data_IF_459393449508
#
_entry.id   IF_459393449508
#
_cell.length_a   1.000
_cell.length_b   1.000
_cell.length_c   1.000
_cell.angle_alpha   90.00
_cell.angle_beta   90.00
_cell.angle_gamma   90.00
#
_symmetry.space_group_name_H-M   'P 1'
#
loop_
_entity.id
_entity.type
_entity.pdbx_description
1 polymer ?
#
# COMPACT_ATOMS: atom_id res chain seq x y z
N UNK A 1 -5.42 42.18 22.91
CA UNK A 1 -5.00 41.14 22.25
C UNK A 1 -5.03 42.09 20.77
N UNK A 2 -3.74 42.46 19.95
CA UNK A 2 -3.25 43.24 19.10
C UNK A 2 -3.45 42.16 17.92
N UNK A 3 -4.27 42.38 16.98
CA UNK A 3 -4.76 41.49 15.79
C UNK A 3 -3.31 41.01 15.20
N UNK A 4 -2.60 40.19 14.64
CA UNK A 4 -1.67 39.73 13.75
C UNK A 4 -2.25 40.02 12.66
N UNK A 5 -2.05 41.04 11.76
CA UNK A 5 -2.19 41.57 10.43
C UNK A 5 -1.19 40.34 10.01
N UNK A 6 -1.37 39.81 9.39
CA UNK A 6 -0.82 39.28 8.13
C UNK A 6 -0.64 39.89 6.98
N UNK A 7 0.65 39.78 6.50
CA UNK A 7 1.24 40.74 5.31
C UNK A 7 0.93 40.01 3.95
N UNK A 8 0.50 41.29 3.10
CA UNK A 8 -0.26 41.25 1.45
C UNK A 8 0.78 40.64 0.88
N UNK A 9 0.27 40.45 -0.27
CA UNK A 9 1.37 40.98 -1.62
C UNK A 9 1.26 42.40 -1.72
N UNK A 10 -0.27 43.30 -1.61
CA UNK A 10 -0.07 44.31 -2.24
C UNK A 10 0.67 45.31 -0.80
N UNK A 11 1.34 45.10 0.32
CA UNK A 11 1.82 45.58 1.55
C UNK A 11 3.54 45.29 0.75
N UNK A 12 3.70 44.15 0.38
CA UNK A 12 5.30 43.71 0.02
C UNK A 12 5.24 44.63 -1.43
N UNK A 13 4.38 44.82 -2.22
CA UNK A 13 4.33 45.97 -3.45
C UNK A 13 4.27 47.59 -3.12
N UNK A 14 3.74 47.73 -2.29
CA UNK A 14 3.81 49.63 -1.40
C UNK A 14 5.40 49.38 -1.08
N UNK A 15 6.00 48.63 -0.15
CA UNK A 15 7.53 48.80 0.68
C UNK A 15 8.12 48.67 -0.15
N UNK A 16 8.20 47.69 -1.66
CA UNK A 16 9.13 47.77 -2.43
C UNK A 16 9.18 48.22 -3.26
N UNK A 17 7.96 49.76 -3.00
CA UNK A 17 7.96 50.46 -4.53
C UNK A 17 7.83 49.97 -5.59
N UNK A 18 6.93 49.19 -6.25
CA UNK A 18 6.55 48.57 -7.03
C UNK A 18 5.60 48.00 -7.24
N UNK A 19 5.17 47.94 -8.41
CA UNK A 19 2.94 47.71 -9.02
C UNK A 19 3.21 45.98 -8.59
N UNK A 20 1.93 45.90 -8.41
CA UNK A 20 1.15 44.42 -7.50
C UNK A 20 1.94 43.28 -8.69
N UNK A 21 1.75 43.66 -10.05
CA UNK A 21 2.32 42.41 -11.09
C UNK A 21 3.99 42.41 -10.99
N UNK A 22 4.97 43.96 -10.90
CA UNK A 22 5.92 43.38 -10.30
C UNK A 22 6.49 42.35 -9.22
N UNK A 23 5.56 42.76 -8.09
CA UNK A 23 6.17 41.91 -6.97
C UNK A 23 5.89 40.66 -6.82
N UNK A 24 4.43 40.26 -7.74
CA UNK A 24 4.29 38.80 -8.02
C UNK A 24 5.14 38.32 -9.09
N UNK A 25 5.21 38.95 -10.00
CA UNK A 25 6.54 38.30 -11.20
C UNK A 25 7.46 37.95 -10.07
N UNK A 26 8.39 38.96 -9.66
CA UNK A 26 9.48 38.62 -8.63
C UNK A 26 9.35 37.02 -7.59
N UNK A 27 8.13 37.31 -7.04
CA UNK A 27 7.38 35.89 -5.71
C UNK A 27 7.54 34.85 -6.95
N UNK A 28 6.65 34.65 -8.08
CA UNK A 28 7.14 33.28 -9.08
C UNK A 28 7.98 33.49 -9.97
N UNK A 29 8.76 33.88 -9.82
CA UNK A 29 9.88 33.76 -11.12
C UNK A 29 9.93 34.17 -12.64
N UNK A 30 8.42 34.42 -12.59
CA UNK A 30 7.81 34.13 -13.86
C UNK A 30 7.72 35.30 -14.44
N UNK A 31 8.29 35.76 -15.82
CA UNK A 31 8.20 36.82 -16.81
C UNK A 31 10.07 37.98 -16.23
N UNK A 32 10.10 38.64 -16.93
CA UNK A 32 11.34 39.75 -16.84
C UNK A 32 10.91 41.10 -15.92
N UNK A 33 12.29 40.40 -14.64
CA UNK A 33 12.06 41.73 -13.83
C UNK A 33 13.75 41.97 -13.85
N UNK A 34 13.68 43.51 -13.18
CA UNK A 34 15.13 44.22 -13.46
C UNK A 34 15.56 43.38 -11.83
N UNK A 35 16.94 43.40 -11.73
CA UNK A 35 17.95 42.79 -10.85
C UNK A 35 17.47 43.76 -9.37
N UNK A 36 17.18 45.20 -9.25
CA UNK A 36 17.13 46.07 -8.86
C UNK A 36 15.94 46.45 -8.43
N UNK A 37 14.70 46.18 -8.97
CA UNK A 37 13.49 45.49 -8.67
C UNK A 37 13.08 44.14 -8.07
N UNK A 38 13.80 42.79 -7.98
CA UNK A 38 13.91 41.96 -7.71
C UNK A 38 14.03 41.59 -6.07
N UNK A 39 15.46 42.55 -5.92
CA UNK A 39 16.33 42.75 -4.75
C UNK A 39 15.03 43.40 -3.48
N UNK A 40 14.66 45.05 -4.31
CA UNK A 40 13.53 45.60 -3.20
C UNK A 40 12.30 44.88 -2.91
N UNK A 41 12.18 43.89 -3.56
CA UNK A 41 11.01 42.65 -2.99
C UNK A 41 11.32 41.86 -2.21
N UNK A 42 12.77 41.08 -2.67
CA UNK A 42 13.01 40.23 -1.42
C UNK A 42 13.53 40.87 -0.32
N UNK A 43 13.99 41.96 0.19
CA UNK A 43 14.45 42.78 1.28
C UNK A 43 12.54 43.31 1.74
N UNK A 44 11.43 43.36 0.66
CA UNK A 44 10.16 43.68 1.83
C UNK A 44 9.68 42.54 1.98
N UNK A 45 9.82 41.03 1.19
CA UNK A 45 9.39 40.11 1.48
C UNK A 45 9.87 39.75 3.27
N UNK A 46 10.90 40.02 3.39
CA UNK A 46 11.98 39.92 4.96
C UNK A 46 11.60 40.79 5.68
N UNK A 47 11.55 42.21 5.52
CA UNK A 47 10.76 42.97 6.60
C UNK A 47 9.35 42.34 6.66
N UNK A 48 8.23 42.36 6.21
CA UNK A 48 7.00 42.32 6.58
C UNK A 48 7.12 40.57 6.77
N UNK A 49 8.15 39.49 6.86
CA UNK A 49 7.98 38.16 7.14
C UNK A 49 6.50 37.53 6.25
N UNK A 50 6.38 37.97 4.99
CA UNK A 50 5.77 37.63 4.45
C UNK A 50 5.77 36.45 3.45
N UNK A 51 4.68 35.55 3.97
CA UNK A 51 4.97 33.99 2.65
C UNK A 51 3.41 34.03 1.96
N UNK A 52 4.42 33.64 0.78
CA UNK A 52 3.35 34.12 -0.54
C UNK A 52 2.20 33.11 -0.19
N UNK A 53 0.76 33.37 -0.18
CA UNK A 53 0.24 32.09 0.17
C UNK A 53 -0.33 31.06 -0.76
N UNK A 54 0.01 29.85 -0.35
CA UNK A 54 -0.11 28.55 -1.36
C UNK A 54 -1.20 28.97 -2.70
N UNK A 55 -2.44 29.67 -2.05
CA UNK A 55 -3.29 29.81 -2.65
C UNK A 55 -2.91 30.59 -4.14
N UNK A 56 -2.05 31.85 -4.09
CA UNK A 56 -1.83 33.00 -4.69
C UNK A 56 -0.63 32.01 -6.12
N UNK A 57 0.08 31.22 -5.23
CA UNK A 57 0.58 30.28 -5.98
C UNK A 57 0.38 29.42 -6.74
N UNK A 58 -1.05 28.67 -6.50
CA UNK A 58 -2.21 27.95 -7.20
C UNK A 58 -2.40 28.42 -8.29
N UNK A 59 -2.94 29.60 -8.08
CA UNK A 59 -3.95 30.95 -9.04
C UNK A 59 -2.66 30.74 -10.25
N UNK A 60 -1.72 30.91 -9.95
CA UNK A 60 -0.31 31.13 -11.17
C UNK A 60 0.05 30.43 -12.07
N UNK A 61 0.06 29.09 -11.05
CA UNK A 61 1.05 27.86 -11.46
C UNK A 61 -0.07 26.26 -11.98
N UNK A 62 -1.84 26.77 -11.53
CA UNK A 62 -2.89 25.52 -11.71
C UNK A 62 -1.96 24.29 -10.86
N UNK A 63 -1.65 24.50 -9.95
CA UNK A 63 -0.96 23.45 -8.92
C UNK A 63 -1.03 24.02 -7.60
N UNK A 64 -1.33 23.32 -6.29
CA UNK A 64 -0.91 23.16 -5.24
C UNK A 64 0.76 22.83 -4.60
N UNK A 65 0.99 21.96 -5.71
CA UNK A 65 2.33 21.31 -4.91
C UNK A 65 1.62 20.13 -4.00
N UNK A 66 0.87 19.44 -4.73
CA UNK A 66 0.30 18.47 -3.70
C UNK A 66 -0.19 17.09 -4.54
N UNK A 67 -0.05 16.06 -3.27
CA UNK A 67 -0.35 14.64 -4.16
C UNK A 67 -1.33 14.32 -2.78
N UNK A 68 -2.55 13.99 -3.01
CA UNK A 68 -3.24 13.15 -2.51
C UNK A 68 -3.29 11.64 -2.12
N UNK A 69 -3.49 11.00 -1.01
CA UNK A 69 -3.16 10.03 -1.07
C UNK A 69 -4.53 9.40 0.09
N UNK A 70 -5.06 8.53 -0.49
CA UNK A 70 -5.98 7.84 0.16
C UNK A 70 -5.57 6.23 0.52
N UNK A 71 -5.51 6.18 2.21
CA UNK A 71 -5.42 4.96 2.39
C UNK A 71 -6.35 4.20 3.42
N UNK A 72 -6.99 2.78 3.65
CA UNK A 72 -8.12 2.43 4.66
C UNK A 72 -7.95 3.02 6.16
N UNK A 73 -6.38 2.78 6.66
CA UNK A 73 -5.90 2.74 7.72
C UNK A 73 -4.66 3.42 7.82
N UNK A 74 -4.15 3.75 8.95
CA UNK A 74 -2.73 4.34 9.10
C UNK A 74 -2.21 3.43 10.09
N UNK A 75 -2.75 2.07 10.17
CA UNK A 75 -2.50 1.09 10.56
C UNK A 75 -1.67 0.04 10.29
N UNK A 76 -0.36 -0.54 10.46
CA UNK A 76 0.27 -1.45 10.12
C UNK A 76 1.35 -0.48 9.18
N UNK A 77 2.71 -1.87 8.82
CA UNK A 77 4.07 -1.79 7.85
C UNK A 77 3.61 -1.97 6.54
N UNK A 78 2.60 -2.58 6.13
CA UNK A 78 2.19 -2.56 4.92
C UNK A 78 2.10 -1.10 4.45
N UNK A 79 1.10 -0.10 5.15
CA UNK A 79 0.81 1.31 4.37
C UNK A 79 2.01 1.97 4.85
N UNK A 80 2.50 1.70 5.96
CA UNK A 80 3.34 2.74 6.39
C UNK A 80 4.87 2.60 4.87
N UNK A 81 5.03 1.54 4.39
CA UNK A 81 5.77 1.57 3.92
C UNK A 81 5.86 1.90 2.26
N UNK A 82 4.26 2.45 1.71
CA UNK A 82 3.56 3.14 1.04
C UNK A 82 3.68 4.38 0.75
N UNK A 83 3.09 5.17 2.58
CA UNK A 83 3.09 6.54 2.76
C UNK A 83 5.19 7.16 3.02
N UNK A 84 5.89 6.17 2.92
CA UNK A 84 7.35 6.48 2.77
C UNK A 84 7.78 6.75 2.05
N UNK A 85 7.38 5.88 1.08
CA UNK A 85 7.97 5.72 -0.86
C UNK A 85 7.18 6.82 -1.21
N UNK A 86 5.96 6.74 -0.76
CA UNK A 86 5.08 7.92 -1.38
C UNK A 86 5.91 9.67 -1.25
N UNK A 87 5.96 9.61 -0.06
CA UNK A 87 6.58 10.56 0.44
C UNK A 87 8.45 11.49 -0.19
N UNK A 88 9.08 9.80 -0.13
CA UNK A 88 10.45 9.98 -0.79
C UNK A 88 10.80 10.42 -2.18
N UNK A 89 9.29 9.81 -3.41
CA UNK A 89 9.51 10.21 -4.64
C UNK A 89 8.49 11.82 -4.56
N UNK A 90 7.98 12.07 -4.15
CA UNK A 90 7.21 13.56 -4.01
C UNK A 90 8.21 14.42 -3.38
N UNK A 91 8.85 14.26 -2.52
CA UNK A 91 10.32 15.06 -1.89
C UNK A 91 11.53 15.18 -3.12
N UNK A 92 11.59 14.30 -3.87
CA UNK A 92 12.05 14.76 -5.42
C UNK A 92 12.07 15.90 -5.88
N UNK A 93 10.94 15.50 -6.32
CA UNK A 93 10.09 16.95 -6.86
C UNK A 93 9.50 18.11 -6.45
N UNK A 94 10.22 18.34 -4.94
CA UNK A 94 9.53 18.84 -3.74
C UNK A 94 8.05 19.71 -3.84
N UNK A 95 7.48 18.56 -3.72
CA UNK A 95 6.01 18.20 -3.52
C UNK A 95 5.52 17.84 -2.14
N UNK A 96 4.59 17.68 -1.61
CA UNK A 96 4.09 17.58 -0.34
C UNK A 96 3.37 16.30 -0.73
N UNK A 97 2.72 15.00 0.35
CA UNK A 97 1.51 14.29 0.53
C UNK A 97 0.47 15.08 1.16
N UNK A 98 -0.89 14.31 0.88
CA UNK A 98 -1.99 14.95 2.07
C UNK A 98 -2.62 13.49 2.07
N UNK A 99 -2.94 13.22 2.85
CA UNK A 99 -3.29 12.08 3.70
C UNK A 99 -4.84 11.88 4.16
N UNK A 100 -5.61 10.95 3.44
CA UNK A 100 -6.86 11.15 4.08
C UNK A 100 -7.22 9.63 3.83
N UNK A 101 -7.77 9.16 4.82
CA UNK A 101 -8.30 7.91 5.57
C UNK A 101 -10.19 8.34 5.71
N UNK A 102 -10.95 6.99 5.83
CA UNK A 102 -12.40 7.02 6.20
C UNK A 102 -12.51 7.45 7.07
N UNK A 103 -14.36 8.62 6.95
CA UNK A 103 -14.72 9.23 8.19
C UNK A 103 -15.88 8.57 8.49
N UNK A 104 -16.57 8.79 9.98
CA UNK A 104 -17.82 8.49 9.72
C UNK A 104 -18.22 7.52 9.84
N UNK A 105 -19.21 6.90 10.35
CA UNK A 105 -20.08 5.45 10.58
C UNK A 105 -21.42 5.00 9.74
N UNK A 106 -20.10 5.00 8.19
CA UNK A 106 -20.77 4.82 6.59
C UNK A 106 -19.76 3.53 6.55
N UNK A 107 -20.21 2.88 5.48
CA UNK A 107 -19.78 1.55 4.97
C UNK A 107 -18.33 1.60 4.76
N UNK A 108 -17.28 0.90 4.58
CA UNK A 108 -15.80 1.22 4.32
C UNK A 108 -15.57 2.02 2.59
N UNK A 109 -16.27 1.19 1.87
CA UNK A 109 -16.94 2.11 0.77
C UNK A 109 -17.32 3.24 0.72
N UNK A 110 -18.32 3.39 1.07
CA UNK A 110 -18.66 4.44 1.52
C UNK A 110 -17.73 6.03 1.81
N UNK A 111 -16.67 5.49 2.73
CA UNK A 111 -16.06 5.95 3.49
C UNK A 111 -14.82 6.43 2.62
N UNK A 112 -14.14 5.32 1.86
CA UNK A 112 -13.62 5.69 1.01
C UNK A 112 -13.54 6.16 -0.39
N UNK A 113 -14.83 6.30 -1.06
CA UNK A 113 -15.45 7.29 -1.66
C UNK A 113 -15.29 8.75 -1.16
N UNK A 114 -15.83 8.98 -0.15
CA UNK A 114 -16.10 10.45 0.77
C UNK A 114 -14.28 10.69 0.64
N UNK A 115 -13.16 10.16 1.38
CA UNK A 115 -12.17 10.45 1.34
C UNK A 115 -11.37 10.71 0.32
N UNK A 116 -11.65 10.25 -1.08
CA UNK A 116 -10.95 10.52 -2.49
C UNK A 116 -11.42 11.85 -2.82
N UNK A 117 -12.97 11.90 -2.67
CA UNK A 117 -13.64 13.50 -2.71
C UNK A 117 -12.97 14.60 -2.13
N UNK A 118 -13.02 14.35 -0.82
CA UNK A 118 -12.53 15.27 -0.11
C UNK A 118 -11.10 15.68 -0.45
N UNK A 119 -9.91 14.54 -0.84
CA UNK A 119 -8.40 14.82 -1.69
C UNK A 119 -8.65 15.48 -2.84
N UNK A 120 -9.74 15.36 -3.70
CA UNK A 120 -10.30 16.06 -4.69
C UNK A 120 -10.68 17.60 -4.62
N UNK A 121 -11.65 17.46 -3.62
CA UNK A 121 -11.71 18.89 -3.24
C UNK A 121 -11.00 19.77 -2.38
N UNK A 122 -10.03 19.45 -2.31
CA UNK A 122 -8.75 20.27 -1.68
C UNK A 122 -8.00 20.81 -3.04
N UNK A 123 -8.11 20.19 -4.10
CA UNK A 123 -7.41 20.35 -5.01
C UNK A 123 -5.73 19.75 -5.57
N UNK A 124 -5.56 18.62 -4.63
CA UNK A 124 -4.93 17.99 -5.06
C UNK A 124 -4.08 17.57 -6.18
N UNK A 125 -3.32 18.01 -7.23
CA UNK A 125 -2.60 18.15 -8.09
C UNK A 125 -2.95 16.69 -8.78
N UNK A 126 -3.03 15.58 -8.13
CA UNK A 126 -3.15 14.07 -8.02
C UNK A 126 -4.00 13.36 -7.88
N UNK A 127 -3.94 11.75 -7.28
CA UNK A 127 -4.63 10.87 -6.02
C UNK A 127 -4.21 9.97 -6.24
N UNK A 128 -3.34 9.42 -5.02
CA UNK A 128 -3.40 7.51 -5.09
C UNK A 128 -4.26 7.23 -4.47
N UNK A 129 -5.15 5.94 -4.93
CA UNK A 129 -6.03 5.48 -4.08
C UNK A 129 -5.61 4.15 -3.86
N UNK A 130 -5.55 3.63 -2.74
CA UNK A 130 -5.32 2.27 -2.32
C UNK A 130 -6.53 1.81 -1.76
N UNK A 131 -7.42 0.96 -2.10
CA UNK A 131 -8.90 0.58 -1.40
C UNK A 131 -9.46 -0.72 -2.35
N UNK A 132 -9.39 -1.83 -1.55
CA UNK A 132 -10.21 -3.56 -1.59
C UNK A 132 -11.82 -2.96 -1.54
N UNK A 133 -12.07 -1.64 -0.99
CA UNK A 133 -13.93 -1.70 -0.91
C UNK A 133 -14.26 -0.77 -1.98
N UNK A 134 -13.16 -0.24 -2.49
CA UNK A 134 -14.17 0.37 -4.24
C UNK A 134 -14.61 -0.44 -5.03
N UNK A 135 -15.40 -0.26 -5.20
CA UNK A 135 -15.89 -1.19 -6.83
C UNK A 135 -15.23 -0.64 -8.37
N UNK A 136 -15.20 -1.02 -9.39
CA UNK A 136 -14.98 -0.46 -10.99
C UNK A 136 -15.81 0.59 -11.19
N UNK A 137 -17.20 0.86 -10.85
CA UNK A 137 -17.63 1.79 -10.75
C UNK A 137 -17.56 3.12 -10.33
N UNK A 138 -17.28 2.76 -9.08
CA UNK A 138 -16.67 3.62 -8.44
C UNK A 138 -15.12 4.75 -8.57
N UNK A 139 -14.21 3.49 -8.84
CA UNK A 139 -13.10 3.92 -9.38
C UNK A 139 -13.42 4.54 -11.31
N UNK A 140 -14.13 4.08 -11.73
CA UNK A 140 -14.79 5.04 -13.14
C UNK A 140 -15.32 6.72 -12.63
N UNK A 141 -16.10 6.52 -11.49
CA UNK A 141 -16.41 7.68 -11.12
C UNK A 141 -15.75 8.49 -10.83
N UNK A 142 -14.54 7.73 -9.77
CA UNK A 142 -14.21 9.23 -9.46
C UNK A 142 -12.30 9.48 -10.15
N UNK A 143 -12.57 8.68 -11.14
CA UNK A 143 -11.57 8.92 -12.45
C UNK A 143 -12.35 10.22 -13.38
N UNK A 144 -12.74 10.44 -13.16
CA UNK A 144 -14.19 11.05 -14.49
C UNK A 144 -14.13 12.21 -13.79
N UNK A 145 -14.26 12.54 -12.41
CA UNK A 145 -14.04 13.44 -11.17
C UNK A 145 -12.58 14.20 -11.45
N UNK A 146 -11.73 13.16 -11.04
CA UNK A 146 -10.32 13.64 -11.59
C UNK A 146 -9.43 12.68 -12.16
N UNK A 147 -8.97 13.59 -13.63
CA UNK A 147 -8.05 12.08 -14.52
C UNK A 147 -6.70 11.88 -13.62
N UNK A 148 -6.15 12.89 -13.21
CA UNK A 148 -4.85 12.35 -12.56
C UNK A 148 -5.22 11.51 -11.08
N UNK A 149 -5.11 10.14 -11.54
CA UNK A 149 -5.53 9.18 -10.30
C UNK A 149 -4.59 8.10 -10.72
N UNK A 150 -3.93 7.54 -9.50
CA UNK A 150 -3.12 6.14 -9.59
C UNK A 150 -3.96 4.99 -8.94
N UNK A 151 -3.92 4.14 -9.16
CA UNK A 151 -4.93 2.85 -8.55
C UNK A 151 -3.51 2.02 -7.83
N UNK A 152 -3.18 1.56 -6.61
CA UNK A 152 -2.09 0.92 -5.81
C UNK A 152 -3.16 -0.50 -5.34
N UNK A 153 -2.30 -1.52 -5.99
CA UNK A 153 -2.55 -3.02 -5.25
C UNK A 153 -3.73 -3.19 -5.78
N UNK A 154 -4.23 -2.23 -7.14
CA UNK A 154 -5.76 -3.35 -7.95
C UNK A 154 -5.32 -3.46 -9.61
N UNK A 155 -5.64 -4.43 -9.70
CA UNK A 155 -5.79 -4.22 -11.63
C UNK A 155 -6.85 -3.76 -12.05
N UNK A 156 -7.44 -2.94 -12.97
CA UNK A 156 -8.40 -2.02 -13.11
C UNK A 156 -8.18 -2.20 -14.59
N UNK A 157 -9.37 -2.79 -15.48
CA UNK A 157 -8.62 -3.30 -17.00
C UNK A 157 -9.50 -2.29 -17.68
N UNK A 158 -9.78 -1.02 -16.83
CA UNK A 158 -10.10 -0.10 -17.94
C UNK A 158 -9.17 1.17 -17.74
N UNK A 159 -8.23 0.91 -16.98
CA UNK A 159 -7.49 2.42 -16.90
C UNK A 159 -5.73 1.58 -16.70
N UNK A 160 -5.84 0.45 -17.70
CA UNK A 160 -4.70 -0.09 -17.01
C UNK A 160 -3.38 0.39 -16.98
N UNK A 161 -2.70 1.65 -17.66
CA UNK A 161 -1.80 2.50 -17.41
C UNK A 161 -2.08 3.43 -16.01
N UNK A 162 -3.23 3.64 -15.24
CA UNK A 162 -2.97 4.05 -13.83
C UNK A 162 -3.13 3.01 -12.92
N UNK A 163 -3.32 2.13 -13.16
CA UNK A 163 -2.95 0.37 -12.50
C UNK A 163 -1.79 -0.27 -12.21
N UNK A 164 -1.36 -0.24 -11.19
CA UNK A 164 -0.13 -0.72 -10.52
C UNK A 164 -0.64 -1.61 -9.43
N UNK A 165 0.00 -3.19 -9.41
CA UNK A 165 -0.36 -4.50 -8.90
C UNK A 165 0.28 -5.64 -9.43
N UNK A 166 0.72 -5.96 -7.95
CA UNK A 166 1.22 -7.42 -8.15
C UNK A 166 0.68 -8.48 -8.64
N UNK A 167 1.47 -9.77 -9.30
CA UNK A 167 0.89 -10.91 -9.09
C UNK A 167 0.37 -11.44 -8.51
N UNK A 168 -0.64 -11.30 -7.81
CA UNK A 168 -1.45 -11.72 -6.17
C UNK A 168 -1.67 -13.13 -6.51
N UNK A 169 -2.22 -13.67 -7.74
CA UNK A 169 -2.72 -15.18 -8.07
C UNK A 169 -1.14 -15.98 -8.04
N UNK A 170 -0.19 -15.45 -8.83
CA UNK A 170 1.03 -16.16 -8.51
C UNK A 170 1.48 -16.13 -7.02
N UNK A 171 1.29 -15.59 -6.36
CA UNK A 171 2.03 -15.28 -5.09
C UNK A 171 0.95 -16.29 -4.02
N UNK A 172 -0.43 -16.50 -4.33
CA UNK A 172 -1.26 -17.38 -3.83
C UNK A 172 -0.74 -19.36 -4.16
N UNK A 173 -0.16 -19.35 -5.67
CA UNK A 173 0.60 -20.29 -5.78
C UNK A 173 1.60 -21.20 -5.40
N UNK A 174 2.51 -19.56 -5.10
CA UNK A 174 4.17 -19.67 -4.33
C UNK A 174 3.77 -20.31 -3.25
N UNK A 175 2.48 -19.48 -2.26
CA UNK A 175 2.13 -20.11 -0.87
C UNK A 175 1.94 -21.45 -0.67
N UNK A 176 1.05 -22.39 -1.39
CA UNK A 176 0.64 -23.23 -1.44
C UNK A 176 1.85 -23.30 -1.63
N UNK A 177 2.29 -24.12 -2.64
CA UNK A 177 3.93 -24.98 -3.35
C UNK A 177 4.48 -24.82 -2.01
N UNK A 178 5.32 -23.75 -1.39
CA UNK A 178 6.02 -23.73 -0.27
C UNK A 178 5.33 -24.48 0.55
N UNK A 179 4.19 -24.47 1.38
CA UNK A 179 3.56 -25.81 2.11
C UNK A 179 3.42 -27.11 1.79
N UNK A 180 3.27 -27.50 0.34
CA UNK A 180 3.76 -28.49 -0.19
C UNK A 180 4.85 -29.30 -0.13
N UNK A 181 6.10 -28.54 -0.50
CA UNK A 181 7.55 -28.70 -1.06
C UNK A 181 7.85 -29.03 0.82
N UNK A 182 7.17 -28.58 1.90
CA UNK A 182 7.51 -29.07 3.07
C UNK A 182 7.12 -30.14 4.05
N UNK A 183 5.87 -30.48 2.90
CA UNK A 183 4.98 -31.84 2.72
C UNK A 183 3.60 -31.63 4.01
N UNK A 184 3.28 -30.28 4.02
CA UNK A 184 1.87 -30.29 4.98
C UNK A 184 1.14 -30.23 3.74
N UNK A 185 -0.28 -31.10 4.25
CA UNK A 185 -1.32 -31.10 3.53
C UNK A 185 -2.29 -31.21 4.47
N UNK A 186 -2.05 -30.98 6.01
CA UNK A 186 -3.41 -30.78 6.66
C UNK A 186 -3.50 -29.09 6.72
N UNK A 187 -3.75 -28.80 6.22
CA UNK A 187 -3.83 -26.96 5.76
C UNK A 187 -4.82 -26.28 6.04
N UNK A 188 -4.76 -24.94 7.24
CA UNK A 188 -5.42 -23.86 7.42
C UNK A 188 -5.37 -22.64 6.26
N UNK A 189 -5.94 -21.68 5.84
CA UNK A 189 -6.07 -20.47 5.49
C UNK A 189 -6.95 -19.54 6.19
N UNK A 190 -6.17 -18.50 6.70
CA UNK A 190 -7.14 -17.07 7.41
C UNK A 190 -6.50 -16.47 6.25
N UNK A 191 -8.06 -15.99 5.49
CA UNK A 191 -7.79 -14.53 4.19
C UNK A 191 -8.33 -13.67 4.66
N UNK A 192 -8.24 -12.68 3.63
CA UNK A 192 -8.99 -11.72 4.04
C UNK A 192 -10.44 -11.33 3.36
N UNK A 193 -10.91 -10.48 3.81
CA UNK A 193 -12.50 -10.14 3.29
C UNK A 193 -12.48 -11.03 1.37
N UNK A 194 -13.56 -11.82 1.53
CA UNK A 194 -13.88 -12.40 0.24
C UNK A 194 -14.61 -11.53 -1.07
N UNK A 195 -14.82 -10.80 -0.91
CA UNK A 195 -15.19 -9.08 -1.63
C UNK A 195 -13.43 -8.50 -2.22
N UNK A 196 -12.43 -8.90 -1.39
CA UNK A 196 -10.85 -7.79 -1.87
C UNK A 196 -10.60 -8.94 -3.16
N UNK A 197 -10.63 -8.42 -4.36
CA UNK A 197 -9.85 -8.58 -5.70
C UNK A 197 -8.57 -9.00 -5.59
N UNK A 198 -7.58 -8.15 -4.47
CA UNK A 198 -6.62 -8.77 -4.42
C UNK A 198 -6.53 -10.39 -3.80
N UNK A 199 -6.88 -10.23 -2.65
CA UNK A 199 -7.10 -12.01 -1.65
C UNK A 199 -8.45 -12.75 -2.58
N UNK A 200 -8.81 -12.19 -3.84
CA UNK A 200 -9.62 -13.08 -4.77
C UNK A 200 -8.45 -13.71 -5.18
N UNK A 201 -8.29 -12.81 -5.66
CA UNK A 201 -6.65 -13.19 -7.01
C UNK A 201 -5.66 -14.74 -6.61
N UNK A 202 -5.43 -14.17 -5.04
CA UNK A 202 -4.28 -14.83 -4.35
C UNK A 202 -5.22 -16.03 -4.03
N UNK A 203 -6.18 -16.30 -3.75
CA UNK A 203 -6.81 -17.49 -2.73
C UNK A 203 -7.13 -18.20 -4.48
N UNK A 204 -7.46 -17.95 -5.44
CA UNK A 204 -7.59 -18.72 -6.78
C UNK A 204 -6.23 -19.60 -6.65
N UNK A 205 -4.78 -18.47 -7.23
CA UNK A 205 -3.80 -19.23 -7.23
C UNK A 205 -3.74 -20.40 -5.97
N UNK A 206 -3.29 -19.71 -4.50
CA UNK A 206 -3.66 -21.03 -4.16
C UNK A 206 -4.39 -22.13 -4.07
N UNK A 207 -5.46 -22.12 -3.86
CA UNK A 207 -6.32 -23.58 -4.16
C UNK A 207 -6.41 -24.07 -6.01
N UNK A 208 -5.48 -23.17 -6.52
CA UNK A 208 -5.43 -24.02 -7.92
C UNK A 208 -4.17 -24.68 -8.01
N UNK A 209 -3.14 -24.23 -6.71
CA UNK A 209 -1.84 -25.00 -7.00
C UNK A 209 -2.30 -26.51 -5.66
N UNK A 210 -2.84 -26.14 -5.37
CA UNK A 210 -3.28 -27.34 -3.89
C UNK A 210 -3.96 -28.64 -4.77
N UNK A 211 -4.97 -28.10 -5.68
CA UNK A 211 -6.05 -28.88 -6.71
C UNK A 211 -4.71 -30.16 -7.30
N UNK A 212 -4.00 -29.09 -7.72
CA UNK A 212 -2.47 -29.90 -8.92
C UNK A 212 -1.93 -31.04 -8.12
N UNK A 213 -1.82 -31.15 -6.38
CA UNK A 213 -1.47 -31.74 -5.76
C UNK A 213 -2.43 -33.03 -5.19
N UNK A 214 -3.99 -32.74 -5.85
CA UNK A 214 -5.18 -33.54 -5.10
C UNK A 214 -5.73 -32.63 -4.05
N UNK A 215 -5.46 -31.76 -3.38
CA UNK A 215 -6.08 -31.35 -2.13
C UNK A 215 -7.57 -30.84 -2.74
N UNK A 216 -8.26 -31.27 -2.47
CA UNK A 216 -9.78 -30.30 -2.27
C UNK A 216 -9.93 -29.00 -1.96
N UNK A 217 -10.80 -27.88 -2.03
CA UNK A 217 -10.85 -26.95 -1.29
C UNK A 217 -12.00 -27.33 0.05
N UNK A 218 -12.34 -27.95 0.21
CA UNK A 218 -13.47 -28.10 1.29
C UNK A 218 -12.37 -29.59 2.04
N UNK A 219 -11.20 -29.66 2.01
CA UNK A 219 -10.42 -30.17 2.47
C UNK A 219 -9.84 -29.43 3.34
N UNK A 220 -9.86 -27.75 3.19
CA UNK A 220 -8.95 -27.20 3.74
C UNK A 220 -9.36 -26.28 4.62
N UNK A 221 -9.43 -25.99 6.11
CA UNK A 221 -10.12 -24.93 6.58
C UNK A 221 -9.92 -23.69 6.34
N UNK A 222 -10.70 -22.85 5.89
CA UNK A 222 -10.91 -21.86 5.56
C UNK A 222 -11.84 -20.76 6.63
N UNK A 223 -10.95 -20.01 7.17
CA UNK A 223 -11.75 -18.49 7.70
C UNK A 223 -11.30 -17.43 6.96
N UNK A 224 -12.55 -16.64 6.59
CA UNK A 224 -12.09 -15.32 6.07
C UNK A 224 -12.26 -14.33 7.75
N UNK A 225 -11.14 -13.35 7.24
CA UNK A 225 -11.00 -11.91 8.28
C UNK A 225 -10.96 -10.83 7.82
N UNK A 226 -10.48 -9.98 8.15
CA UNK A 226 -10.48 -8.56 7.71
C UNK A 226 -9.04 -7.81 7.42
N UNK A 227 -8.14 -8.52 7.35
CA UNK A 227 -6.89 -7.91 7.59
C UNK A 227 -6.32 -7.31 8.41
N UNK A 228 -6.28 -7.60 9.54
CA UNK A 228 -6.65 -6.61 11.16
C UNK A 228 -5.63 -7.89 11.75
N UNK A 229 -4.83 -7.04 12.88
CA UNK A 229 -4.64 -8.18 13.72
C UNK A 229 -5.09 -8.87 14.74
N UNK A 230 -6.14 -7.87 14.97
CA UNK A 230 -7.56 -8.74 15.96
C UNK A 230 -8.23 -9.64 15.46
N UNK A 231 -8.20 -9.75 13.41
CA UNK A 231 -8.94 -10.75 12.99
C UNK A 231 -8.21 -11.30 13.01
N UNK A 232 -7.40 -11.87 12.11
CA UNK A 232 -5.95 -12.66 12.49
C UNK A 232 -6.19 -13.00 13.71
N UNK A 233 -5.93 -13.04 14.89
CA UNK A 233 -6.20 -13.71 16.32
C UNK A 233 -7.46 -14.15 16.51
N UNK A 234 -8.58 -13.76 16.51
CA UNK A 234 -9.70 -14.50 16.51
C UNK A 234 -9.59 -15.73 15.39
N UNK A 235 -9.82 -15.53 14.20
CA UNK A 235 -9.35 -16.68 13.08
C UNK A 235 -8.51 -17.86 13.65
N UNK A 236 -7.59 -17.23 14.11
CA UNK A 236 -6.31 -18.55 14.62
C UNK A 236 -7.08 -19.34 15.39
N UNK A 237 -7.84 -18.98 16.64
CA UNK A 237 -8.65 -19.22 17.71
C UNK A 237 -9.65 -20.36 16.64
N UNK A 238 -10.49 -19.92 15.81
CA UNK A 238 -11.50 -20.78 14.93
C UNK A 238 -10.86 -21.80 14.72
N UNK A 239 -9.28 -21.46 14.00
CA UNK A 239 -8.70 -22.83 13.74
C UNK A 239 -8.42 -23.76 14.57
N UNK A 240 -7.67 -23.69 15.79
CA UNK A 240 -8.06 -24.01 17.08
C UNK A 240 -9.05 -25.02 17.21
N UNK A 241 -10.33 -24.52 17.32
CA UNK A 241 -11.39 -25.08 17.62
C UNK A 241 -12.28 -25.88 17.23
N UNK A 242 -11.88 -25.85 15.38
CA UNK A 242 -12.35 -26.50 14.34
C UNK A 242 -12.18 -27.82 14.89
N UNK A 243 -11.28 -28.34 15.62
CA UNK A 243 -10.81 -30.05 16.24
C UNK A 243 -10.16 -30.49 14.41
N UNK A 244 -10.30 -30.14 13.45
CA UNK A 244 -9.60 -30.71 12.56
C UNK A 244 -7.87 -30.46 12.61
N UNK A 245 -7.20 -31.24 12.50
CA UNK A 245 -5.76 -31.47 12.00
C UNK A 245 -5.01 -30.22 11.42
N UNK A 246 -4.26 -29.18 11.58
CA UNK A 246 -3.37 -28.47 10.71
C UNK A 246 -2.03 -28.61 11.12
N UNK A 247 -1.20 -28.39 9.80
CA UNK A 247 0.15 -28.36 10.49
C UNK A 247 0.82 -27.78 9.23
N UNK A 248 0.22 -26.66 8.49
CA UNK A 248 0.50 -25.30 8.27
C UNK A 248 -1.18 -24.35 7.79
N UNK A 249 -0.07 -22.98 8.38
CA UNK A 249 -1.16 -22.25 8.22
C UNK A 249 -0.94 -21.42 7.54
N UNK A 250 -1.32 -20.60 6.29
CA UNK A 250 -1.31 -19.63 5.14
C UNK A 250 -2.12 -18.53 5.79
N UNK A 251 -1.26 -17.36 6.27
CA UNK A 251 -2.45 -16.34 6.42
C UNK A 251 -2.30 -15.15 5.42
N UNK A 252 -2.78 -14.42 4.76
CA UNK A 252 -3.45 -13.46 3.36
C UNK A 252 -2.68 -12.12 3.74
N UNK A 253 -2.33 -11.94 4.81
CA UNK A 253 -1.09 -11.19 5.02
C UNK A 253 0.15 -11.46 6.47
N UNK A 254 0.75 -10.65 6.61
CA UNK A 254 1.77 -10.94 7.69
C UNK A 254 1.30 -10.06 8.73
N UNK A 255 0.12 -9.36 8.79
CA UNK A 255 -0.36 -8.93 9.90
C UNK A 255 -0.89 -9.72 10.36
N UNK A 256 -1.81 -10.71 10.17
CA UNK A 256 -2.68 -11.69 10.76
C UNK A 256 -1.96 -12.66 10.89
N UNK A 257 -0.48 -12.98 10.02
CA UNK A 257 0.38 -14.21 10.69
C UNK A 257 1.17 -13.81 11.33
N UNK A 258 1.64 -12.28 11.98
CA UNK A 258 2.36 -11.91 13.03
C UNK A 258 1.00 -12.17 14.47
N UNK A 259 -0.04 -12.16 14.41
CA UNK A 259 -1.08 -12.29 15.14
C UNK A 259 -1.45 -13.52 15.36
N UNK A 260 -1.34 -14.65 14.48
CA UNK A 260 -1.74 -15.77 14.74
C UNK A 260 -0.69 -16.45 15.29
N UNK A 261 0.64 -16.23 15.01
CA UNK A 261 2.09 -16.64 16.07
C UNK A 261 1.94 -16.82 17.26
N UNK A 262 1.01 -15.57 17.76
CA UNK A 262 1.18 -15.36 19.20
C UNK A 262 -0.12 -15.94 19.70
N UNK A 263 -1.18 -16.24 18.93
CA UNK A 263 -2.38 -16.87 19.61
C UNK A 263 -1.47 -18.33 19.40
N UNK A 264 -1.27 -18.92 18.74
CA UNK A 264 -0.01 -19.94 18.65
C UNK A 264 0.80 -20.25 20.10
N UNK A 265 1.47 -19.30 20.37
CA UNK A 265 2.26 -19.53 21.17
C UNK A 265 1.59 -19.35 22.49
N UNK A 266 0.59 -18.41 23.11
CA UNK A 266 -0.61 -18.73 23.95
C UNK A 266 -1.16 -20.11 23.89
N UNK A 267 -1.11 -20.49 23.10
CA UNK A 267 -2.08 -21.88 22.91
C UNK A 267 -1.27 -23.10 23.58
N UNK A 268 0.50 -22.67 23.72
CA UNK A 268 1.28 -23.89 23.60
C UNK A 268 1.55 -24.58 22.45
N UNK A 269 1.44 -24.15 21.47
CA UNK A 269 1.67 -24.63 19.52
C UNK A 269 2.76 -24.43 19.07
N UNK A 270 4.05 -25.58 18.94
CA UNK A 270 5.44 -24.79 18.86
C UNK A 270 5.41 -24.39 17.43
N UNK A 271 5.88 -23.47 16.94
CA UNK A 271 6.04 -23.06 15.16
C UNK A 271 7.22 -22.79 14.86
N UNK A 272 7.90 -23.74 14.19
CA UNK A 272 7.37 -24.39 13.04
C UNK A 272 6.96 -26.01 13.42
N UNK A 273 7.37 -26.58 14.74
CA UNK A 273 7.47 -28.08 14.86
C UNK A 273 6.22 -28.63 14.97
N UNK A 274 5.08 -27.69 15.17
CA UNK A 274 3.95 -28.77 15.43
C UNK A 274 2.65 -28.03 14.11
N UNK A 275 3.28 -26.59 14.19
CA UNK A 275 2.30 -25.57 12.74
C UNK A 275 3.21 -25.22 12.26
N UNK A 276 3.46 -25.09 11.25
CA UNK A 276 4.04 -23.73 10.20
C UNK A 276 3.20 -22.78 9.80
N UNK A 277 3.53 -21.47 9.88
CA UNK A 277 2.68 -20.70 9.68
C UNK A 277 3.69 -19.44 8.51
N UNK A 278 2.73 -19.51 7.45
CA UNK A 278 3.21 -18.44 6.05
C UNK A 278 2.47 -17.10 6.15
N UNK A 279 2.89 -16.36 6.25
CA UNK A 279 2.38 -14.73 6.04
C UNK A 279 2.30 -14.88 4.48
N UNK A 280 1.95 -13.29 4.16
CA UNK A 280 1.78 -12.64 2.71
C UNK A 280 2.12 -11.24 2.94
N UNK A 281 3.04 -10.42 1.59
CA UNK A 281 3.71 -9.19 1.68
C UNK A 281 4.83 -8.77 2.06
N UNK A 282 5.69 -9.79 3.04
CA UNK A 282 7.18 -9.80 3.46
C UNK A 282 7.26 -8.06 3.78
N UNK A 283 6.26 -7.59 4.65
CA UNK A 283 6.27 -6.76 5.24
C UNK A 283 7.59 -6.46 6.61
N UNK A 284 7.98 -5.20 6.82
CA UNK A 284 8.71 -4.88 7.91
C UNK A 284 8.38 -5.87 9.28
N UNK A 285 7.21 -6.31 9.84
CA UNK A 285 7.57 -7.18 10.71
C UNK A 285 7.97 -8.28 10.74
N UNK A 286 6.83 -8.79 9.53
CA UNK A 286 8.04 -10.38 9.08
C UNK A 286 9.17 -10.79 9.61
N UNK A 287 10.39 -10.02 9.37
CA UNK A 287 11.53 -10.12 9.46
C UNK A 287 12.03 -9.98 11.08
N UNK A 288 11.14 -9.35 12.03
CA UNK A 288 11.43 -8.93 13.62
C UNK A 288 10.10 -10.23 14.18
N UNK A 289 9.09 -11.07 13.75
CA UNK A 289 8.76 -11.85 14.33
C UNK A 289 9.54 -12.91 14.99
N UNK A 290 8.72 -13.69 16.20
CA UNK A 290 9.90 -14.65 17.13
C UNK A 290 8.74 -15.89 16.73
N UNK A 291 9.03 -16.80 15.73
CA UNK A 291 10.03 -17.00 14.95
C UNK A 291 9.48 -16.37 13.92
N UNK A 292 11.04 -15.67 13.48
CA UNK A 292 10.57 -15.06 12.07
C UNK A 292 9.96 -15.73 10.56
N UNK A 293 9.17 -14.72 9.94
CA UNK A 293 7.77 -15.00 9.14
C UNK A 293 8.51 -15.59 8.05
N UNK A 294 8.06 -16.77 7.45
CA UNK A 294 8.45 -17.02 5.92
C UNK A 294 6.61 -16.36 5.51
N UNK A 295 7.21 -15.65 4.53
CA UNK A 295 6.19 -14.70 3.85
C UNK A 295 6.36 -14.39 2.18
N UNK A 296 5.38 -14.45 1.85
CA UNK A 296 5.18 -14.21 0.19
C UNK A 296 5.76 -12.65 0.14
N UNK A 297 6.61 -12.43 -0.54
CA UNK A 297 7.05 -11.25 -0.93
C UNK A 297 6.67 -10.18 -1.98
N UNK A 298 5.87 -9.33 -1.77
CA UNK A 298 5.85 -8.53 -2.84
C UNK A 298 6.23 -7.11 -3.13
N UNK A 299 7.08 -6.77 -3.88
CA UNK A 299 7.80 -5.41 -3.90
C UNK A 299 7.17 -4.05 -3.81
N UNK A 300 6.34 -3.95 -2.66
CA UNK A 300 5.63 -2.85 -2.64
C UNK A 300 6.29 -1.63 -2.79
N UNK A 301 7.06 -1.15 -2.32
CA UNK A 301 7.94 -0.53 -2.25
C UNK A 301 8.31 0.05 -3.51
N UNK A 302 8.74 -0.98 -4.17
CA UNK A 302 8.98 -0.59 -5.77
C UNK A 302 7.61 -0.26 -7.02
N UNK A 303 6.65 -1.04 -6.13
CA UNK A 303 5.13 -0.83 -6.98
C UNK A 303 4.89 0.21 -6.56
N UNK A 304 4.70 0.93 -5.59
CA UNK A 304 4.40 2.46 -4.87
C UNK A 304 5.19 3.52 -5.58
N UNK A 305 6.94 3.38 -5.80
CA UNK A 305 7.62 4.09 -6.36
C UNK A 305 7.14 4.39 -8.18
N UNK A 306 7.19 3.21 -8.57
CA UNK A 306 6.30 3.49 -10.24
C UNK A 306 5.09 4.11 -10.11
N UNK A 307 4.38 3.64 -9.51
CA UNK A 307 3.16 3.99 -9.30
C UNK A 307 2.87 5.76 -9.23
N UNK A 308 3.56 6.45 -8.01
CA UNK A 308 3.53 7.87 -7.90
C UNK A 308 4.40 8.30 -8.60
N UNK A 309 5.69 7.82 -9.85
CA UNK A 309 6.87 8.14 -11.00
C UNK A 309 5.40 9.04 -11.99
N UNK A 310 4.72 7.73 -11.97
CA UNK A 310 3.70 7.72 -13.37
C UNK A 310 3.05 8.85 -12.83
N UNK A 311 2.32 8.92 -11.54
CA UNK A 311 1.66 10.19 -11.42
C UNK A 311 1.76 11.31 -11.43
N UNK A 312 2.83 11.60 -10.91
CA UNK A 312 3.82 12.48 -11.17
C UNK A 312 4.35 13.10 -12.29
N UNK A 313 4.37 12.48 -13.13
CA UNK A 313 4.93 12.50 -15.10
C UNK A 313 3.82 13.16 -15.15
N UNK A 314 2.33 12.33 -15.42
CA UNK A 314 0.62 13.33 -15.31
C UNK A 314 0.77 14.46 -14.76
N UNK A 315 1.30 14.59 -13.74
CA UNK A 315 0.71 16.05 -12.81
C UNK A 315 2.00 17.52 -12.96
N UNK A 316 3.09 16.87 -13.59
CA UNK A 316 4.04 17.59 -13.57
C UNK A 316 4.91 18.19 -14.79
N UNK A 317 4.74 16.98 -15.94
CA UNK A 317 5.31 16.94 -17.10
C UNK A 317 6.84 16.61 -16.68
N UNK A 318 7.32 15.57 -15.71
CA UNK A 318 8.40 14.54 -15.70
C UNK A 318 8.45 13.46 -16.61
N UNK A 319 9.55 13.34 -16.95
CA UNK A 319 9.93 11.91 -18.20
C UNK A 319 10.30 11.13 -17.23
N UNK A 320 10.01 10.50 -15.91
CA UNK A 320 10.75 9.33 -15.44
C UNK A 320 10.61 8.32 -15.80
N UNK A 321 11.39 7.64 -15.47
CA UNK A 321 11.31 5.79 -16.29
C UNK A 321 9.86 5.27 -15.01
N UNK A 322 9.34 4.02 -15.98
CA UNK A 322 8.08 3.53 -15.33
C UNK A 322 8.39 2.12 -15.86
N UNK A 323 8.62 1.40 -14.57
CA UNK A 323 8.63 0.03 -14.61
C UNK A 323 6.82 -0.81 -14.11
N UNK A 324 6.88 -1.94 -14.87
CA UNK A 324 5.22 -2.42 -14.49
C UNK A 324 5.47 -3.84 -14.09
N UNK A 325 6.67 -4.60 -14.09
CA UNK A 325 6.55 -5.71 -13.45
C UNK A 325 6.95 -6.16 -12.57
N UNK A 326 6.43 -6.70 -11.53
CA UNK A 326 6.32 -6.78 -10.20
C UNK A 326 6.69 -7.99 -9.88
N UNK A 327 7.75 -8.85 -9.72
CA UNK A 327 8.22 -10.04 -9.36
C UNK A 327 8.05 -10.69 -8.12
N UNK A 328 6.75 -11.51 -7.58
CA UNK A 328 6.92 -11.96 -6.42
C UNK A 328 7.61 -13.43 -6.03
N UNK A 329 7.74 -13.39 -4.73
CA UNK A 329 8.87 -14.29 -4.27
C UNK A 329 8.24 -15.30 -3.09
N UNK A 330 9.42 -15.83 -2.43
CA UNK A 330 9.28 -16.28 -1.25
C UNK A 330 10.14 -16.00 -0.12
N UNK A 331 10.04 -15.25 0.61
CA UNK A 331 11.00 -14.95 1.84
C UNK A 331 11.00 -16.10 2.68
N UNK A 332 11.78 -17.16 2.98
CA UNK A 332 12.02 -18.25 3.45
C UNK A 332 12.64 -17.85 4.98
N UNK A 333 11.84 -17.79 6.26
CA UNK A 333 12.38 -17.96 7.70
C UNK A 333 12.21 -19.07 8.50
N UNK A 334 11.99 -18.62 9.99
CA UNK A 334 11.63 -19.71 11.03
C UNK A 334 10.59 -20.08 11.04
N UNK A 335 9.50 -19.59 10.77
CA UNK A 335 8.04 -20.19 10.82
C UNK A 335 7.44 -21.13 9.99
N UNK A 336 8.67 -21.08 9.12
CA UNK A 336 8.49 -23.10 8.06
C UNK A 336 9.18 -24.16 8.51
N UNK A 337 8.42 -24.93 8.65
CA UNK A 337 9.52 -26.35 9.05
C UNK A 337 8.89 -27.29 8.11
N UNK A 338 9.26 -29.11 8.27
CA UNK A 338 8.73 -29.70 8.02
C UNK A 338 7.34 -30.16 8.16
N UNK A 339 6.22 -30.59 7.70
CA UNK A 339 5.68 -31.28 8.91
C UNK A 339 5.31 -32.11 9.38
N UNK A 340 4.65 -32.51 10.19
CA UNK A 340 5.05 -33.58 11.62
C UNK A 340 4.56 -34.58 10.37
N UNK A 341 5.52 -35.67 10.89
CA UNK A 341 5.20 -37.40 9.90
C UNK A 341 6.04 -37.05 8.65
N UNK A 342 6.41 -36.34 7.93
CA UNK A 342 6.79 -36.35 6.87
C UNK A 342 8.29 -36.90 6.76
N UNK A 343 8.80 -37.19 7.34
CA UNK A 343 9.78 -37.66 7.51
C UNK A 343 10.47 -38.78 6.94
N UNK A 344 9.84 -40.22 6.90
CA UNK A 344 10.14 -41.36 6.09
C UNK A 344 9.82 -41.45 4.72
N UNK A 345 9.12 -40.80 4.18
CA UNK A 345 8.66 -41.24 2.69
C UNK A 345 9.73 -40.74 1.34
N UNK A 346 10.57 -39.77 1.70
CA UNK A 346 11.48 -38.84 0.38
C UNK A 346 12.74 -39.27 0.41
N UNK A 347 13.22 -40.55 1.11
CA UNK A 347 14.57 -41.03 1.03
C UNK A 347 14.96 -42.27 0.02
N UNK A 348 12.78 -42.64 0.07
CA UNK A 348 12.83 -44.16 -0.33
C UNK A 348 13.12 -43.95 -2.58
N UNK A 349 12.56 -42.30 -2.73
CA UNK A 349 12.53 -42.37 -3.83
C UNK A 349 13.53 -41.82 -4.85
N UNK A 350 14.72 -41.45 -4.08
CA UNK A 350 15.58 -40.87 -4.60
C UNK A 350 16.61 -41.87 -5.07
N UNK A 351 16.69 -43.23 -4.01
CA UNK A 351 17.44 -44.18 -4.61
C UNK A 351 17.33 -45.55 -5.23
N UNK A 352 15.98 -45.27 -5.95
CA UNK A 352 15.52 -46.12 -7.12
C UNK A 352 15.80 -45.86 -8.29
N UNK A 353 16.79 -44.39 -8.52
CA UNK A 353 16.78 -43.82 -9.82
C UNK A 353 18.02 -43.56 -10.20
N UNK A 354 19.06 -44.41 -9.78
CA UNK A 354 20.41 -45.10 -10.37
C UNK A 354 20.72 -46.29 -10.34
N UNK A 355 20.19 -46.97 -11.37
CA UNK A 355 20.72 -48.39 -11.34
C UNK A 355 20.42 -48.19 -13.53
#
# INVERSE_FOLDING_TARGET
LTEIRVATLKDVAALAGVGMSTASRAISGKGPISADAAARVQAAIEALNFRPSSIGRAMATQSLGMIGIFVPTFFGSYYGTILKQTDAELRAVRRHVVVATGCGEVSPREQAIEAVRFLIGRDCDGVVVISHDLHDDDLNMLHRMHPKMVFLNRAFDQLPEASFCADHRRGGELAARTLLDYGHRDIAVISGPFSASDNQARLEGFFAELARDGIARDDVTLIESDFSPEGGYAATQKVLDSKRRVTGLFCANDTMAVSALARLHQAGIAVPDEMSVMGYDDDYSAAYAAPGLTSVHIPTAELTQNAVRWLVNQCYRTTWEIFREFPVSVTMRESMGRAPGAGASVKAERAGRVS
#
